data_IF_461507145246
#
_entry.id   IF_461507145246
#
_cell.length_a   1.000
_cell.length_b   1.000
_cell.length_c   1.000
_cell.angle_alpha   90.00
_cell.angle_beta   90.00
_cell.angle_gamma   90.00
#
_symmetry.space_group_name_H-M   'P 1'
#
loop_
_entity.id
_entity.type
_entity.pdbx_description
1 polymer ?
#
# COMPACT_ATOMS: atom_id res chain seq x y z
N UNK A 1 -62.98 -41.33 14.90
CA UNK A 1 -62.47 -40.06 15.99
C UNK A 1 -61.32 -39.49 14.92
N UNK A 2 -61.80 -38.78 13.35
CA UNK A 2 -60.91 -37.61 13.00
C UNK A 2 -60.46 -36.26 13.81
N UNK A 3 -59.23 -36.46 13.71
CA UNK A 3 -58.46 -35.40 14.16
C UNK A 3 -57.38 -34.47 13.35
N UNK A 4 -58.16 -33.43 12.57
CA UNK A 4 -57.36 -32.17 11.55
C UNK A 4 -56.51 -32.08 12.54
N UNK A 5 -55.69 -31.30 11.98
CA UNK A 5 -54.72 -30.45 12.75
C UNK A 5 -54.24 -29.33 11.72
N UNK A 6 -54.95 -28.32 11.49
CA UNK A 6 -54.84 -27.12 10.71
C UNK A 6 -53.40 -26.76 11.25
N UNK A 7 -52.25 -26.15 9.84
CA UNK A 7 -51.69 -25.41 10.06
C UNK A 7 -51.90 -24.16 9.47
N UNK A 8 -52.11 -23.01 10.32
CA UNK A 8 -51.74 -21.49 9.80
C UNK A 8 -50.76 -21.33 9.09
N UNK A 9 -50.33 -20.66 7.96
CA UNK A 9 -49.49 -19.65 7.57
C UNK A 9 -49.67 -18.26 7.91
N UNK A 10 -48.84 -17.83 8.54
CA UNK A 10 -48.49 -16.33 8.88
C UNK A 10 -47.79 -15.89 7.96
N UNK A 11 -48.49 -14.95 7.00
CA UNK A 11 -47.57 -13.83 6.04
C UNK A 11 -47.27 -12.79 7.19
N UNK A 12 -45.80 -12.41 7.40
CA UNK A 12 -45.54 -10.77 7.95
C UNK A 12 -44.52 -10.67 6.95
N UNK A 13 -44.85 -9.36 6.16
CA UNK A 13 -43.82 -8.84 5.03
C UNK A 13 -42.89 -8.42 5.91
N UNK A 14 -41.96 -7.69 5.90
CA UNK A 14 -40.75 -6.93 5.86
C UNK A 14 -40.96 -5.24 5.44
N UNK A 15 -41.39 -4.34 6.07
CA UNK A 15 -41.12 -2.91 5.43
C UNK A 15 -40.95 -2.33 6.95
N UNK A 16 -39.23 -2.15 7.08
CA UNK A 16 -38.82 -1.34 7.96
C UNK A 16 -37.05 -1.69 7.56
N UNK A 17 -36.84 -1.14 6.20
CA UNK A 17 -35.55 -0.73 6.22
C UNK A 17 -34.91 0.09 4.90
N UNK A 18 -35.14 1.52 5.39
CA UNK A 18 -34.64 2.78 4.83
C UNK A 18 -34.70 3.52 5.45
N UNK A 19 -34.71 3.68 6.87
CA UNK A 19 -34.46 5.37 7.71
C UNK A 19 -32.59 4.94 7.54
N UNK A 20 -31.80 3.89 7.73
CA UNK A 20 -30.11 3.69 8.49
C UNK A 20 -29.12 4.75 7.19
N UNK A 21 -29.92 4.95 6.03
CA UNK A 21 -28.63 5.48 4.91
C UNK A 21 -28.74 6.40 4.67
N UNK A 22 -29.77 7.40 5.56
CA UNK A 22 -29.61 9.22 5.41
C UNK A 22 -28.75 10.01 6.54
N UNK A 23 -28.32 8.99 7.79
CA UNK A 23 -27.47 9.48 8.44
C UNK A 23 -26.17 9.36 8.59
N UNK A 24 -25.52 8.70 7.32
CA UNK A 24 -24.15 8.61 7.22
C UNK A 24 -23.78 9.66 6.30
N UNK A 25 -24.49 10.69 5.65
CA UNK A 25 -24.01 11.64 4.88
C UNK A 25 -23.73 13.20 5.05
N UNK A 26 -24.28 13.18 6.60
CA UNK A 26 -24.00 14.77 7.13
C UNK A 26 -22.74 14.87 8.01
N UNK A 27 -21.71 13.99 8.25
CA UNK A 27 -20.99 14.02 9.11
C UNK A 27 -19.67 14.26 7.93
N UNK A 28 -19.61 15.78 7.66
CA UNK A 28 -18.58 15.88 7.17
C UNK A 28 -16.99 16.23 7.74
N UNK A 29 -16.21 15.84 7.07
CA UNK A 29 -14.91 15.25 7.31
C UNK A 29 -13.84 16.71 7.17
N UNK A 30 -13.91 17.51 8.12
CA UNK A 30 -12.77 19.05 7.49
C UNK A 30 -11.43 18.16 7.68
N UNK A 31 -10.58 18.46 6.82
CA UNK A 31 -9.17 18.23 6.96
C UNK A 31 -8.68 19.81 7.44
N UNK A 32 -7.82 19.49 8.16
CA UNK A 32 -7.08 20.68 8.95
C UNK A 32 -5.45 20.90 7.85
N UNK A 33 -5.05 21.97 7.11
CA UNK A 33 -4.57 22.11 6.51
C UNK A 33 -3.39 22.27 6.96
N UNK A 34 -2.29 22.11 8.16
CA UNK A 34 -1.21 22.80 8.56
C UNK A 34 -0.03 22.09 8.49
N UNK A 35 0.52 21.24 7.48
CA UNK A 35 1.91 21.36 7.36
C UNK A 35 2.47 21.55 6.06
N UNK A 36 3.53 22.66 6.57
CA UNK A 36 4.97 23.29 5.49
C UNK A 36 5.22 22.08 5.07
N UNK A 37 5.26 21.59 4.03
CA UNK A 37 6.35 20.99 3.33
C UNK A 37 7.93 21.74 2.46
N UNK A 38 9.07 21.13 2.30
CA UNK A 38 9.75 22.21 2.31
C UNK A 38 10.12 21.66 0.42
N UNK A 39 10.02 23.20 -0.43
CA UNK A 39 10.48 22.67 -1.53
C UNK A 39 11.53 22.12 -1.95
N UNK A 40 11.73 21.35 -3.08
CA UNK A 40 12.46 20.29 -3.16
C UNK A 40 12.63 21.05 -4.78
N UNK A 41 13.81 21.33 -5.76
CA UNK A 41 13.84 21.85 -6.81
C UNK A 41 14.37 21.18 -7.79
N UNK A 42 13.33 20.53 -8.58
CA UNK A 42 14.30 20.45 -9.86
C UNK A 42 15.10 18.65 -10.66
N UNK A 43 14.15 17.96 -11.03
CA UNK A 43 15.25 17.33 -12.37
C UNK A 43 14.24 17.28 -13.34
N UNK A 44 14.18 18.27 -14.79
CA UNK A 44 14.01 17.55 -15.76
C UNK A 44 13.65 15.92 -16.47
N UNK A 45 12.06 15.72 -16.85
CA UNK A 45 12.16 14.15 -17.25
C UNK A 45 12.28 14.48 -18.30
N UNK A 46 13.64 13.30 -18.60
CA UNK A 46 14.23 12.69 -20.24
C UNK A 46 12.96 11.89 -20.54
N UNK A 47 12.25 11.73 -21.47
CA UNK A 47 11.61 10.89 -22.38
C UNK A 47 12.62 10.01 -22.62
N UNK A 48 12.13 8.41 -22.03
CA UNK A 48 12.80 7.34 -22.71
C UNK A 48 11.77 6.89 -23.41
N UNK A 49 12.26 6.72 -24.60
CA UNK A 49 11.88 5.90 -25.54
C UNK A 49 12.05 4.45 -25.41
N UNK A 50 10.28 3.66 -25.50
CA UNK A 50 11.03 2.26 -25.27
C UNK A 50 10.42 1.53 -26.36
N UNK A 51 11.47 1.85 -27.15
CA UNK A 51 10.97 0.63 -28.65
C UNK A 51 12.36 0.20 -29.38
N UNK A 52 13.50 -0.13 -28.19
CA UNK A 52 14.49 -0.84 -28.97
C UNK A 52 14.54 -2.41 -28.21
N UNK A 53 14.21 -2.79 -29.20
CA UNK A 53 14.18 -4.57 -28.73
C UNK A 53 15.49 -5.09 -27.88
N UNK A 54 16.15 -4.55 -27.26
CA UNK A 54 17.35 -5.15 -26.58
C UNK A 54 17.04 -6.40 -25.23
N UNK A 55 17.07 -7.59 -25.28
CA UNK A 55 17.34 -8.36 -24.82
C UNK A 55 17.50 -8.13 -22.93
N UNK A 56 16.95 -8.39 -22.45
CA UNK A 56 17.21 -7.99 -20.68
C UNK A 56 18.07 -9.12 -20.36
N UNK A 57 19.64 -9.29 -20.95
CA UNK A 57 20.37 -10.34 -20.66
C UNK A 57 21.48 -10.00 -19.62
N UNK A 58 21.90 -8.67 -19.59
CA UNK A 58 23.46 -8.23 -19.14
C UNK A 58 23.52 -6.74 -18.23
N UNK A 59 22.40 -6.57 -17.45
CA UNK A 59 23.01 -5.31 -16.60
C UNK A 59 22.42 -5.50 -15.40
N UNK A 60 21.68 -6.55 -14.97
CA UNK A 60 21.38 -6.67 -13.55
C UNK A 60 22.16 -8.02 -12.53
N UNK A 61 23.26 -7.56 -12.02
CA UNK A 61 23.48 -8.69 -11.15
C UNK A 61 25.27 -8.08 -10.24
N UNK A 62 25.18 -6.83 -10.25
CA UNK A 62 26.29 -6.59 -9.07
C UNK A 62 25.79 -6.77 -7.47
N UNK A 63 26.19 -7.93 -7.48
CA UNK A 63 26.62 -8.81 -5.52
C UNK A 63 27.60 -8.60 -5.34
N UNK A 64 27.44 -7.96 -4.21
CA UNK A 64 27.80 -7.53 -2.67
C UNK A 64 27.86 -8.77 -1.53
N UNK A 65 29.12 -9.30 -1.93
CA UNK A 65 29.16 -10.65 -1.33
C UNK A 65 29.76 -10.55 0.10
N UNK A 66 28.93 -10.49 1.30
CA UNK A 66 29.14 -10.58 2.69
C UNK A 66 28.55 -11.34 3.35
N UNK A 67 28.82 -12.26 4.28
CA UNK A 67 28.42 -13.74 4.87
C UNK A 67 27.33 -13.69 5.14
N UNK A 68 26.60 -14.90 5.62
CA UNK A 68 25.63 -15.51 5.81
C UNK A 68 25.42 -14.85 7.18
N UNK A 69 24.33 -13.86 8.34
CA UNK A 69 24.19 -14.00 9.48
C UNK A 69 22.88 -14.57 9.27
N UNK A 70 22.15 -15.31 8.91
CA UNK A 70 20.46 -15.47 8.62
C UNK A 70 19.81 -14.85 8.13
N UNK A 71 20.01 -13.53 7.65
CA UNK A 71 19.14 -12.49 7.48
C UNK A 71 19.00 -12.83 5.38
N UNK A 72 17.69 -12.29 5.04
CA UNK A 72 17.62 -12.18 3.82
C UNK A 72 18.52 -11.02 3.25
N UNK A 73 19.05 -11.19 1.68
CA UNK A 73 20.14 -10.53 1.33
C UNK A 73 19.39 -9.88 -0.20
N UNK A 74 18.70 -8.67 -0.17
CA UNK A 74 18.08 -8.04 -1.49
C UNK A 74 19.26 -7.69 -2.28
N UNK A 75 19.62 -8.78 -3.35
CA UNK A 75 20.17 -8.45 -4.36
C UNK A 75 19.90 -7.96 -5.52
N UNK A 76 18.72 -7.84 -5.76
CA UNK A 76 18.08 -6.86 -6.86
C UNK A 76 16.91 -6.25 -6.89
N UNK A 77 17.01 -4.97 -7.45
CA UNK A 77 16.09 -4.02 -7.69
C UNK A 77 15.51 -3.94 -8.95
N UNK A 78 14.40 -4.51 -9.04
CA UNK A 78 13.59 -4.75 -10.17
C UNK A 78 13.15 -3.27 -11.66
N UNK A 79 12.86 -2.70 -10.38
CA UNK A 79 12.33 -0.96 -10.31
C UNK A 79 12.77 -0.04 -9.31
N UNK A 80 13.76 1.07 -9.16
CA UNK A 80 14.10 1.94 -8.24
C UNK A 80 13.22 2.07 -7.39
N UNK A 81 13.15 1.90 -5.66
CA UNK A 81 12.30 2.11 -5.26
C UNK A 81 10.88 1.50 -4.84
N UNK A 82 10.62 1.03 -5.71
CA UNK A 82 9.56 0.11 -6.30
C UNK A 82 9.50 -1.60 -5.96
N UNK A 83 10.62 -1.90 -6.06
CA UNK A 83 10.36 -3.37 -6.18
C UNK A 83 11.68 -3.98 -6.63
N UNK A 84 11.82 -4.86 -5.28
CA UNK A 84 12.84 -5.76 -4.79
C UNK A 84 13.02 -7.18 -4.97
N UNK A 85 13.90 -7.94 -5.61
CA UNK A 85 13.87 -9.22 -5.16
C UNK A 85 14.82 -9.71 -4.56
N UNK A 86 15.31 -10.63 -3.61
CA UNK A 86 15.92 -11.65 -3.00
C UNK A 86 16.05 -12.83 -3.42
N UNK A 87 17.39 -13.39 -3.38
CA UNK A 87 17.46 -14.86 -3.26
C UNK A 87 18.04 -15.31 -2.80
N UNK A 88 17.34 -16.53 -2.05
CA UNK A 88 17.65 -17.17 -0.88
C UNK A 88 18.88 -18.85 -1.10
N UNK A 89 20.26 -18.34 -1.75
CA UNK A 89 21.35 -18.92 -2.01
C UNK A 89 21.96 -19.92 -1.28
N UNK A 90 23.13 -21.14 -0.83
CA UNK A 90 23.81 -20.80 -1.77
C UNK A 90 24.62 -21.16 -2.75
N UNK A 91 25.61 -20.20 -3.11
CA UNK A 91 25.97 -20.18 -4.77
C UNK A 91 25.55 -20.46 -5.62
N UNK A 92 24.79 -21.79 -6.45
CA UNK A 92 24.60 -22.46 -7.16
C UNK A 92 23.24 -22.95 -7.43
N UNK A 93 22.52 -23.25 -6.31
CA UNK A 93 21.16 -23.57 -6.12
C UNK A 93 19.92 -22.66 -5.06
N UNK A 94 19.23 -22.18 -5.39
CA UNK A 94 17.95 -21.86 -4.68
C UNK A 94 18.21 -22.98 -3.57
N UNK A 95 17.90 -22.01 -2.35
CA UNK A 95 17.31 -23.00 -1.02
C UNK A 95 16.33 -23.44 -0.80
N UNK A 96 15.12 -23.08 -1.43
CA UNK A 96 13.74 -23.47 -1.48
C UNK A 96 13.27 -23.26 -3.80
N UNK A 97 12.10 -24.33 -3.82
CA UNK A 97 11.26 -23.93 -4.98
C UNK A 97 10.21 -23.50 -4.90
N UNK A 98 9.95 -22.41 -4.05
CA UNK A 98 8.82 -21.75 -3.31
C UNK A 98 9.21 -20.32 -3.82
N UNK A 99 8.08 -19.50 -4.15
CA UNK A 99 8.70 -17.99 -4.12
C UNK A 99 8.04 -17.17 -3.23
N UNK A 100 7.85 -16.23 -2.84
CA UNK A 100 7.06 -15.52 -1.87
C UNK A 100 7.05 -13.84 -2.85
N UNK A 101 6.02 -13.48 -2.97
CA UNK A 101 5.40 -11.65 -3.18
C UNK A 101 4.99 -11.85 -1.92
N UNK A 102 5.45 -10.29 -1.93
CA UNK A 102 5.04 -9.32 -0.68
C UNK A 102 4.86 -8.44 -1.10
N UNK A 103 3.38 -7.70 -1.31
CA UNK A 103 2.50 -6.28 -1.75
C UNK A 103 1.91 -5.33 -0.57
N UNK A 104 2.55 -3.96 -0.28
CA UNK A 104 2.94 -3.40 1.15
C UNK A 104 1.44 -2.88 0.81
N UNK A 105 0.33 -2.38 1.80
CA UNK A 105 -0.68 -1.31 1.82
C UNK A 105 -0.13 -0.14 1.06
N UNK A 106 -1.33 0.75 1.06
CA UNK A 106 -1.05 2.16 0.51
C UNK A 106 0.11 3.19 1.34
N UNK A 107 1.51 3.87 0.41
CA UNK A 107 1.64 4.24 0.70
C UNK A 107 3.06 3.36 1.37
N UNK A 108 3.22 1.90 1.68
CA UNK A 108 3.69 1.46 2.05
C UNK A 108 5.59 1.43 1.38
N UNK A 109 6.96 1.80 1.90
CA UNK A 109 7.96 2.49 1.12
C UNK A 109 8.20 0.99 0.71
N UNK A 110 9.20 1.03 -0.36
CA UNK A 110 10.12 -0.89 -0.30
C UNK A 110 10.51 -1.03 0.78
N UNK A 111 11.32 -0.40 1.43
CA UNK A 111 12.36 -0.92 2.90
C UNK A 111 11.62 -1.45 3.45
N UNK A 112 9.92 -0.63 3.72
CA UNK A 112 9.12 -1.17 4.37
C UNK A 112 8.68 -2.81 4.29
N UNK A 113 7.98 -2.76 3.06
CA UNK A 113 7.79 -4.07 2.67
C UNK A 113 9.26 -5.31 3.22
N UNK A 114 10.39 -4.72 2.56
CA UNK A 114 11.74 -5.73 2.65
C UNK A 114 11.03 -6.29 3.91
N UNK A 115 11.47 -5.12 4.93
CA UNK A 115 11.64 -5.16 6.44
C UNK A 115 10.26 -6.63 6.98
N UNK A 116 8.62 -5.76 6.57
CA UNK A 116 8.07 -6.98 6.93
C UNK A 116 8.71 -8.38 6.50
N UNK A 117 9.36 -8.63 5.36
CA UNK A 117 9.38 -9.83 4.65
C UNK A 117 10.31 -10.65 5.43
N UNK A 118 11.30 -9.85 6.02
CA UNK A 118 13.01 -10.32 6.53
C UNK A 118 11.96 -11.01 8.13
N UNK A 119 11.20 -10.31 8.39
CA UNK A 119 10.53 -10.56 10.04
C UNK A 119 9.73 -11.94 9.64
N UNK A 120 8.79 -12.08 8.38
CA UNK A 120 8.06 -12.94 8.37
C UNK A 120 8.93 -13.86 8.16
N UNK A 121 10.01 -14.15 7.16
CA UNK A 121 11.08 -14.69 7.06
C UNK A 121 11.13 -15.73 7.96
N UNK A 122 11.85 -14.65 9.30
CA UNK A 122 13.05 -15.50 10.08
C UNK A 122 11.92 -16.04 10.97
N UNK A 123 10.46 -15.51 11.27
CA UNK A 123 9.36 -15.60 12.05
C UNK A 123 8.70 -17.62 11.40
N UNK A 124 8.64 -17.62 10.43
CA UNK A 124 7.48 -18.57 9.36
C UNK A 124 7.82 -19.26 8.06
N UNK A 125 8.46 -18.23 7.13
CA UNK A 125 8.83 -18.51 6.01
C UNK A 125 9.82 -19.50 5.77
N UNK A 126 10.71 -19.16 6.38
CA UNK A 126 11.35 -20.87 6.62
C UNK A 126 11.26 -22.34 6.31
N UNK A 127 9.68 -22.26 7.31
CA UNK A 127 9.33 -23.97 7.01
C UNK A 127 8.53 -24.02 5.44
N UNK A 128 8.45 -22.92 4.55
CA UNK A 128 7.92 -22.99 3.39
C UNK A 128 8.27 -23.19 2.16
N UNK A 129 9.68 -23.45 2.43
CA UNK A 129 10.61 -23.78 1.27
C UNK A 129 10.90 -22.75 0.63
N UNK A 130 10.52 -21.48 0.94
CA UNK A 130 11.28 -20.44 0.10
C UNK A 130 12.36 -19.90 -0.58
N UNK A 131 12.78 -20.09 -1.83
CA UNK A 131 13.80 -19.90 -2.91
C UNK A 131 14.15 -18.32 -2.91
N UNK A 132 13.01 -17.71 -3.48
CA UNK A 132 13.13 -16.33 -3.81
C UNK A 132 12.01 -15.39 -3.37
N UNK A 133 12.55 -14.02 -2.58
CA UNK A 133 11.26 -12.88 -1.98
C UNK A 133 11.06 -12.12 -2.97
N UNK A 134 10.14 -11.52 -3.32
CA UNK A 134 9.37 -10.43 -4.39
C UNK A 134 9.14 -9.52 -3.17
N UNK A 135 9.82 -8.43 -2.67
CA UNK A 135 8.98 -7.07 -2.46
C UNK A 135 8.36 -6.01 -3.20
N UNK A 136 7.25 -6.08 -2.83
CA UNK A 136 7.05 -4.70 -3.92
C UNK A 136 6.08 -3.59 -3.23
N UNK A 137 6.52 -1.77 -3.16
CA UNK A 137 6.27 -0.94 -2.17
C UNK A 137 4.97 -1.01 -2.71
N UNK A 138 3.76 -0.51 -1.63
CA UNK A 138 2.35 -0.26 -1.85
C UNK A 138 2.47 1.13 -2.91
N UNK A 139 1.03 1.36 -3.26
CA UNK A 139 0.44 2.53 -4.37
C UNK A 139 0.19 3.40 -3.32
N UNK A 140 0.73 4.85 -4.25
CA UNK A 140 0.48 6.03 -3.98
C UNK A 140 -0.39 6.39 -3.62
N UNK A 141 -2.04 5.60 -3.83
CA UNK A 141 -3.15 6.24 -3.86
C UNK A 141 -3.89 4.51 -3.38
N UNK A 142 -4.79 4.90 -2.71
CA UNK A 142 -5.81 3.71 -2.04
C UNK A 142 -6.62 2.75 -3.11
N UNK A 143 -6.39 3.22 -4.66
CA UNK A 143 -7.30 2.30 -5.79
C UNK A 143 -6.40 2.15 -6.63
N UNK A 144 -4.73 2.37 -6.83
CA UNK A 144 -3.55 2.31 -7.30
C UNK A 144 -4.12 2.96 -9.30
N UNK A 145 -4.47 3.91 -8.78
CA UNK A 145 -5.08 4.71 -10.01
C UNK A 145 -4.45 5.42 -10.97
N UNK A 146 -2.60 5.76 -10.54
CA UNK A 146 -1.80 6.33 -10.97
C UNK A 146 -1.37 5.25 -11.64
N UNK A 147 -1.20 3.80 -11.57
CA UNK A 147 -0.54 2.27 -11.81
C UNK A 147 1.03 2.53 -11.73
N UNK A 148 1.87 3.74 -11.13
CA UNK A 148 3.43 4.37 -10.84
C UNK A 148 4.01 2.80 -10.38
N UNK A 149 3.74 1.81 -10.30
CA UNK A 149 4.38 0.40 -9.92
C UNK A 149 4.59 -0.16 -11.16
N UNK A 150 6.18 -0.42 -11.29
CA UNK A 150 6.39 -1.72 -12.92
C UNK A 150 5.74 -2.45 -12.70
N UNK A 151 4.75 -3.00 -12.63
CA UNK A 151 3.88 -4.22 -11.88
C UNK A 151 4.28 -5.10 -13.49
N UNK A 152 4.15 -4.99 -14.80
CA UNK A 152 4.05 -5.73 -15.76
C UNK A 152 5.55 -6.31 -15.81
N UNK A 153 6.96 -5.27 -15.41
CA UNK A 153 8.58 -5.74 -15.25
C UNK A 153 8.83 -6.74 -14.75
N UNK A 154 7.83 -6.28 -13.16
CA UNK A 154 7.82 -7.23 -12.06
C UNK A 154 7.51 -8.90 -12.31
N UNK A 155 6.21 -9.07 -13.37
CA UNK A 155 5.68 -10.21 -13.98
C UNK A 155 6.38 -10.68 -14.80
N UNK A 156 7.21 -10.10 -15.59
CA UNK A 156 7.78 -9.98 -16.87
C UNK A 156 9.04 -11.21 -16.10
N UNK A 157 9.50 -10.60 -14.93
CA UNK A 157 10.65 -11.29 -14.28
C UNK A 157 10.13 -12.33 -13.52
N UNK A 158 9.08 -12.39 -12.66
CA UNK A 158 8.49 -13.74 -12.29
C UNK A 158 8.42 -14.89 -13.46
N UNK A 159 7.57 -14.66 -14.32
CA UNK A 159 7.67 -15.58 -15.28
C UNK A 159 8.95 -16.04 -15.46
N UNK A 160 9.60 -15.34 -16.17
CA UNK A 160 11.06 -15.92 -16.36
C UNK A 160 11.71 -16.61 -15.08
N UNK A 161 11.77 -16.15 -13.64
CA UNK A 161 12.15 -16.95 -12.44
C UNK A 161 11.54 -18.52 -12.65
N UNK A 162 10.66 -18.58 -12.84
CA UNK A 162 9.45 -19.91 -13.03
C UNK A 162 10.07 -20.59 -14.04
N UNK A 163 10.83 -19.85 -14.85
CA UNK A 163 11.31 -21.09 -16.47
C UNK A 163 12.74 -21.26 -15.64
N UNK A 164 13.22 -20.69 -15.55
CA UNK A 164 14.94 -20.74 -14.90
C UNK A 164 15.17 -21.92 -14.11
N UNK A 165 14.36 -21.58 -13.11
CA UNK A 165 14.07 -22.34 -11.47
C UNK A 165 13.23 -23.45 -11.51
N UNK A 166 12.48 -23.76 -12.26
CA UNK A 166 12.00 -25.03 -12.00
C UNK A 166 10.86 -24.42 -10.87
N UNK A 167 10.34 -23.55 -10.73
CA UNK A 167 9.75 -23.24 -9.11
C UNK A 167 8.19 -23.77 -9.26
N UNK A 168 8.03 -24.62 -8.03
CA UNK A 168 6.56 -24.98 -7.50
C UNK A 168 5.54 -24.30 -7.29
N UNK A 169 5.44 -23.45 -6.19
CA UNK A 169 4.73 -22.49 -5.63
C UNK A 169 4.67 -21.28 -5.65
N UNK A 170 3.80 -20.16 -5.96
CA UNK A 170 3.39 -18.95 -5.17
C UNK A 170 3.00 -18.47 -4.02
N UNK A 171 3.70 -17.99 -3.21
CA UNK A 171 2.73 -17.67 -1.85
C UNK A 171 2.47 -15.78 -2.22
N UNK A 172 1.71 -15.58 -2.96
CA UNK A 172 1.52 -13.91 -3.17
C UNK A 172 0.70 -13.16 -1.84
N UNK A 173 1.35 -12.45 -1.40
CA UNK A 173 0.88 -12.12 0.00
C UNK A 173 0.63 -10.25 -0.29
N UNK A 174 -0.77 -9.79 0.03
CA UNK A 174 -1.13 -8.79 -0.53
C UNK A 174 -1.60 -7.82 0.51
N UNK A 175 -1.31 -6.88 1.34
CA UNK A 175 -2.28 -6.23 2.33
C UNK A 175 -2.76 -5.09 1.95
N UNK A 176 -4.05 -4.64 2.64
CA UNK A 176 -5.08 -3.52 2.37
C UNK A 176 -4.79 -2.77 0.60
N UNK A 177 -4.37 -1.89 0.21
CA UNK A 177 -4.60 -1.39 -1.07
C UNK A 177 -3.50 -2.08 -1.73
N UNK A 178 -2.50 -3.45 -1.50
CA UNK A 178 -1.63 -3.91 -2.10
C UNK A 178 -2.32 -4.68 -2.79
N UNK A 179 -3.60 -5.07 -3.33
CA UNK A 179 -4.32 -6.04 -3.96
C UNK A 179 -4.43 -5.48 -5.28
N UNK A 180 -4.19 -4.32 -5.65
CA UNK A 180 -4.68 -3.54 -6.19
C UNK A 180 -3.22 -3.84 -7.41
N UNK A 181 -1.65 -3.96 -6.91
CA UNK A 181 -1.07 -4.19 -7.79
C UNK A 181 -0.63 -5.80 -7.98
N UNK A 182 -1.46 -6.35 -7.02
CA UNK A 182 -1.51 -8.15 -6.98
C UNK A 182 -2.90 -8.45 -8.30
N UNK A 183 -3.87 -7.29 -8.68
CA UNK A 183 -4.51 -8.22 -9.42
C UNK A 183 -4.15 -7.50 -10.95
N UNK A 184 -3.26 -6.41 -10.69
CA UNK A 184 -2.48 -6.16 -12.43
C UNK A 184 -1.79 -6.93 -12.90
N UNK A 185 -0.77 -7.73 -11.29
CA UNK A 185 0.06 -9.06 -12.34
C UNK A 185 -0.75 -9.91 -12.43
N UNK A 186 -1.92 -10.30 -11.89
CA UNK A 186 -2.89 -11.30 -12.52
C UNK A 186 -3.12 -11.22 -14.11
N UNK A 187 -3.09 -9.90 -14.47
CA UNK A 187 -4.03 -9.62 -15.50
C UNK A 187 -2.98 -9.45 -16.64
N UNK A 188 -2.02 -9.14 -16.32
CA UNK A 188 -0.57 -9.43 -17.11
C UNK A 188 -0.26 -10.92 -17.33
N UNK A 189 -0.44 -11.64 -16.72
CA UNK A 189 -0.22 -12.93 -16.48
C UNK A 189 -0.76 -13.62 -16.88
N UNK A 190 -2.22 -13.56 -17.44
CA UNK A 190 -3.28 -14.46 -17.90
C UNK A 190 -4.32 -13.69 -18.53
N UNK A 191 -4.53 -12.27 -18.28
CA UNK A 191 -5.61 -11.71 -18.60
C UNK A 191 -6.88 -11.48 -17.89
N UNK A 192 -7.80 -10.96 -18.19
CA UNK A 192 -8.96 -11.01 -17.60
C UNK A 192 -9.28 -9.50 -17.17
N UNK A 193 -8.78 -8.34 -17.01
CA UNK A 193 -8.93 -7.39 -16.88
C UNK A 193 -9.67 -6.71 -18.41
N UNK A 194 -11.29 -6.97 -18.36
CA UNK A 194 -11.40 -6.03 -19.44
C UNK A 194 -11.02 -4.58 -19.24
N UNK A 195 -9.82 -3.93 -19.24
CA UNK A 195 -9.20 -2.39 -19.76
C UNK A 195 -10.30 -2.19 -20.51
N UNK A 196 -11.33 -1.51 -19.86
CA UNK A 196 -12.26 -0.67 -20.75
C UNK A 196 -11.00 0.57 -21.31
N UNK A 197 -10.40 0.99 -22.10
CA UNK A 197 -9.73 1.60 -22.66
C UNK A 197 -10.04 3.04 -22.02
N UNK A 198 -11.33 3.78 -21.93
CA UNK A 198 -11.54 4.74 -21.36
C UNK A 198 -10.62 5.20 -20.33
N UNK A 199 -10.29 4.62 -19.62
CA UNK A 199 -9.80 4.76 -17.87
C UNK A 199 -8.22 5.68 -18.41
N UNK A 200 -7.62 5.11 -19.61
CA UNK A 200 -6.21 5.62 -19.07
C UNK A 200 -5.78 7.04 -20.47
N UNK A 201 -7.01 7.28 -21.09
CA UNK A 201 -6.39 8.29 -22.00
C UNK A 201 -6.60 9.67 -21.44
N UNK A 202 -7.72 9.62 -19.66
CA UNK A 202 -7.32 10.88 -19.20
C UNK A 202 -6.34 11.54 -18.17
N UNK A 203 -5.47 10.13 -18.13
CA UNK A 203 -4.49 10.49 -16.37
C UNK A 203 -2.93 10.68 -17.08
N UNK A 204 -2.55 10.97 -18.58
CA UNK A 204 -1.69 11.95 -19.02
C UNK A 204 -1.86 12.74 -19.97
N UNK A 205 -3.17 13.79 -20.19
CA UNK A 205 -3.46 14.79 -20.56
C UNK A 205 -4.53 15.68 -20.05
N UNK A 206 -3.50 16.78 -19.21
CA UNK A 206 -4.17 17.81 -18.95
C UNK A 206 -3.66 18.18 -16.72
N UNK A 207 -2.14 18.44 -16.99
CA UNK A 207 -2.12 19.39 -16.27
C UNK A 207 -1.55 20.95 -16.54
N UNK A 208 -2.16 21.40 -17.22
CA UNK A 208 -1.79 22.70 -17.95
C UNK A 208 -2.17 23.58 -16.94
N UNK A 209 -0.81 24.51 -16.54
CA UNK A 209 -1.11 25.58 -15.16
C UNK A 209 -1.85 26.60 -16.18
N UNK A 210 -3.25 26.90 -15.94
CA UNK A 210 -3.57 27.73 -16.43
C UNK A 210 -3.44 28.74 -15.28
N UNK A 211 -2.67 29.39 -15.76
CA UNK A 211 -2.36 31.25 -14.57
C UNK A 211 -3.39 32.02 -14.50
N UNK A 212 -4.00 31.78 -13.37
CA UNK A 212 -5.33 32.86 -13.21
C UNK A 212 -5.13 34.18 -12.61
N UNK A 213 -5.74 35.50 -13.53
CA UNK A 213 -5.54 36.54 -13.31
C UNK A 213 -6.84 36.84 -12.20
N UNK A 214 -5.50 37.41 -10.91
CA UNK A 214 -6.91 37.83 -9.49
C UNK A 214 -7.35 39.40 -10.36
N UNK A 215 -8.28 40.41 -10.24
CA UNK A 215 -8.69 41.25 -10.18
C UNK A 215 -9.16 41.35 -8.98
N UNK A 216 -8.76 42.15 -8.20
CA UNK A 216 -9.20 43.58 -7.14
C UNK A 216 -10.64 43.78 -7.04
N UNK A 217 -10.72 43.44 -5.67
CA UNK A 217 -12.06 43.61 -5.28
C UNK A 217 -12.07 44.41 -3.37
N UNK A 218 -11.98 45.47 -3.39
CA UNK A 218 -11.79 46.26 -2.01
C UNK A 218 -13.16 46.17 -0.98
N UNK A 219 -13.31 45.98 0.08
CA UNK A 219 -14.37 46.21 0.41
C UNK A 219 -14.44 46.00 2.10
N UNK A 220 -14.55 46.73 3.14
CA UNK A 220 -14.65 47.07 4.75
C UNK A 220 -14.93 45.18 5.26
N UNK A 221 -14.22 45.40 6.85
CA UNK A 221 -14.06 46.76 7.63
C UNK A 221 -15.66 46.37 8.99
N UNK A 222 -14.80 45.77 9.89
CA UNK A 222 -15.40 45.97 11.40
C UNK A 222 -14.43 44.96 12.20
N UNK A 223 -13.66 45.58 13.23
CA UNK A 223 -13.61 45.74 14.67
C UNK A 223 -14.31 44.13 15.76
N UNK A 224 -13.16 43.62 16.28
CA UNK A 224 -13.64 42.84 17.90
C UNK A 224 -14.70 43.18 18.12
N UNK A 225 -14.55 42.50 19.65
CA UNK A 225 -13.23 42.07 20.01
C UNK A 225 -13.94 40.98 21.16
N UNK A 226 -13.11 40.21 21.63
CA UNK A 226 -12.87 39.83 22.95
C UNK A 226 -12.11 38.07 23.65
N UNK A 227 -11.29 38.46 24.85
CA UNK A 227 -10.43 38.07 25.52
C UNK A 227 -11.45 37.59 26.57
N UNK A 228 -10.96 35.69 27.02
CA UNK A 228 -11.60 35.75 28.76
C UNK A 228 -12.07 34.34 28.52
N UNK A 229 -11.36 33.60 29.50
CA UNK A 229 -10.89 33.62 30.49
C UNK A 229 -10.55 32.42 31.46
N UNK A 230 -10.31 32.32 32.36
CA UNK A 230 -9.59 30.91 33.38
C UNK A 230 -10.81 30.30 34.03
N UNK A 231 -10.34 28.82 34.49
CA UNK A 231 -11.27 28.30 34.94
C UNK A 231 -10.55 27.15 36.19
N UNK A 232 -9.75 27.55 36.43
CA UNK A 232 -9.38 26.77 37.84
C UNK A 232 -10.35 26.49 38.96
N UNK A 233 -10.12 25.14 39.26
CA UNK A 233 -10.92 24.37 40.62
C UNK A 233 -10.03 23.52 41.19
N UNK A 234 -9.07 24.09 42.19
CA UNK A 234 -8.71 23.11 42.66
C UNK A 234 -9.23 22.37 44.00
N UNK A 235 -8.64 21.71 45.01
CA UNK A 235 -8.66 21.25 46.72
C UNK A 235 -9.80 20.12 46.04
N UNK A 236 -9.29 19.35 46.92
CA UNK A 236 -8.29 18.94 48.37
C UNK A 236 -9.05 17.26 48.45
N UNK A 237 -7.90 16.48 49.33
CA UNK A 237 -7.40 16.81 50.43
C UNK A 237 -6.83 15.03 50.61
N UNK A 238 -5.76 14.71 51.51
CA UNK A 238 -5.00 14.06 51.90
C UNK A 238 -4.87 12.63 51.85
N UNK A 239 -4.18 11.92 52.24
CA UNK A 239 -3.32 11.44 52.76
C UNK A 239 -3.08 10.22 53.09
N UNK A 240 -1.51 9.92 53.63
CA UNK A 240 -1.09 8.54 53.93
C UNK A 240 0.10 8.12 53.71
N UNK A 241 0.99 8.46 54.64
CA UNK A 241 2.70 8.30 54.75
C UNK A 241 2.81 6.61 55.26
N UNK A 242 4.33 6.72 54.53
CA UNK A 242 4.96 4.84 54.22
C UNK A 242 5.79 5.10 53.77
N UNK A 243 6.88 5.51 54.88
CA UNK A 243 8.94 5.26 54.51
C UNK A 243 8.93 3.91 54.64
N UNK A 244 10.17 3.61 54.03
CA UNK A 244 11.59 3.56 54.18
C UNK A 244 12.58 3.01 53.36
N UNK A 245 14.01 3.08 53.12
CA UNK A 245 14.89 1.98 52.81
C UNK A 245 15.35 2.16 51.38
N UNK A 246 16.09 2.84 50.74
CA UNK A 246 17.89 2.65 51.32
C UNK A 246 18.61 1.34 51.29
N UNK A 247 19.41 1.27 49.96
CA UNK A 247 21.11 1.82 50.50
C UNK A 247 21.74 1.28 48.83
N UNK A 248 22.34 2.02 48.44
CA UNK A 248 23.59 1.83 47.81
C UNK A 248 23.76 0.94 46.04
N UNK A 249 24.56 1.42 45.50
CA UNK A 249 26.31 1.49 45.35
C UNK A 249 26.87 1.92 44.59
N UNK A 250 27.34 3.33 43.63
CA UNK A 250 28.77 3.88 43.32
C UNK A 250 28.71 2.61 41.88
N UNK A 251 29.32 3.66 41.00
CA UNK A 251 30.36 4.38 40.27
C UNK A 251 30.90 3.61 38.99
N UNK A 252 31.71 4.18 38.15
CA UNK A 252 32.45 5.04 38.28
C UNK A 252 32.77 5.77 36.69
N UNK A 253 32.78 6.96 36.90
CA UNK A 253 34.00 7.71 35.91
C UNK A 253 34.66 7.24 34.48
N UNK A 254 34.32 8.01 33.05
CA UNK A 254 35.23 9.46 32.84
C UNK A 254 35.43 8.68 31.90
N UNK A 255 35.61 9.84 30.13
CA UNK A 255 36.05 11.25 30.45
C UNK A 255 35.63 12.10 29.55
N UNK A 256 35.97 13.42 29.55
CA UNK A 256 35.21 13.95 28.42
C UNK A 256 36.78 14.86 28.11
N UNK A 257 37.02 15.64 26.70
CA UNK A 257 38.14 16.22 26.09
C UNK A 257 37.03 16.81 24.93
N UNK A 258 36.71 17.96 24.54
CA UNK A 258 37.14 19.32 24.31
C UNK A 258 37.64 19.69 23.30
N UNK A 259 36.70 20.29 22.41
CA UNK A 259 37.61 21.49 21.57
C UNK A 259 38.64 21.54 20.35
N UNK A 260 37.70 22.02 19.45
CA UNK A 260 38.42 22.70 18.39
C UNK A 260 37.35 23.39 17.02
N UNK A 261 37.23 24.91 16.85
CA UNK A 261 37.53 25.60 16.42
C UNK A 261 36.44 26.15 15.41
N UNK A 262 35.90 27.15 15.52
CA UNK A 262 34.80 27.30 14.06
C UNK A 262 35.69 28.66 13.24
N UNK A 263 35.63 28.62 12.34
CA UNK A 263 35.74 29.47 11.01
C UNK A 263 35.05 29.97 9.86
N UNK A 264 34.60 31.45 9.98
CA UNK A 264 34.08 31.87 9.15
C UNK A 264 34.54 31.64 7.35
N UNK A 265 33.36 31.64 6.77
CA UNK A 265 33.38 32.39 5.51
C UNK A 265 32.57 32.91 4.39
N UNK A 266 32.87 34.44 4.63
CA UNK A 266 32.28 35.41 3.75
C UNK A 266 31.63 35.12 2.23
N UNK A 267 30.47 35.11 1.71
CA UNK A 267 30.45 35.50 0.38
C UNK A 267 29.51 36.83 0.52
N UNK A 268 30.67 37.27 -0.93
CA UNK A 268 30.51 39.00 -0.92
C UNK A 268 28.87 39.16 -2.05
N UNK A 269 28.44 40.20 -2.23
CA UNK A 269 27.78 40.16 -2.81
C UNK A 269 28.35 40.73 -4.46
N UNK A 270 27.59 40.58 -5.85
CA UNK A 270 27.53 41.25 -6.41
C UNK A 270 26.02 41.44 -6.80
N UNK A 271 25.91 42.68 -7.40
CA UNK A 271 25.14 43.77 -8.30
C UNK A 271 26.00 42.98 -9.44
N UNK A 272 24.68 43.15 -10.76
CA UNK A 272 25.04 43.76 -12.17
C UNK A 272 23.44 44.13 -12.57
N UNK A 273 22.82 44.97 -12.52
CA UNK A 273 22.87 46.24 -14.11
C UNK A 273 22.17 45.24 -15.16
N UNK A 274 20.97 46.08 -15.28
CA UNK A 274 20.11 46.20 -16.24
C UNK A 274 20.67 46.22 -17.35
N UNK A 275 19.29 45.81 -18.46
CA UNK A 275 19.61 46.63 -19.88
C UNK A 275 17.92 46.14 -20.14
N UNK A 276 17.23 47.31 -20.99
CA UNK A 276 16.13 47.60 -21.62
C UNK A 276 16.39 47.77 -22.97
N UNK A 277 16.05 46.76 -23.67
CA UNK A 277 15.91 47.40 -24.98
C UNK A 277 14.39 46.50 -25.94
N UNK A 278 14.10 47.47 -26.81
CA UNK A 278 12.91 47.75 -27.55
C UNK A 278 12.75 46.27 -28.44
N UNK A 279 11.12 46.23 -29.12
CA UNK A 279 11.12 45.18 -30.35
C UNK A 279 9.46 45.08 -29.98
N UNK A 280 8.67 46.74 -30.64
CA UNK A 280 8.21 45.93 -32.37
C UNK A 280 7.25 45.42 -32.67
N UNK A 281 5.31 45.31 -32.20
CA UNK A 281 4.94 44.99 -32.73
C UNK A 281 4.86 44.46 -34.33
N UNK A 282 4.60 43.31 -35.00
CA UNK A 282 3.43 43.48 -35.96
C UNK A 282 2.39 42.97 -35.90
N UNK A 283 1.55 43.34 -37.12
CA UNK A 283 0.02 43.31 -37.13
C UNK A 283 -0.36 42.04 -38.12
N UNK A 284 -1.43 41.84 -37.49
CA UNK A 284 -3.09 40.78 -37.72
C UNK A 284 -2.48 40.52 -39.41
N UNK A 285 -2.61 39.03 -39.96
CA UNK A 285 -3.32 38.65 -41.17
C UNK A 285 -3.90 37.28 -40.50
N UNK A 286 -4.88 36.53 -40.39
CA UNK A 286 -5.93 36.26 -41.32
C UNK A 286 -6.16 34.88 -42.05
N UNK A 287 -6.35 34.05 -41.33
CA UNK A 287 -6.48 33.39 -42.44
C UNK A 287 -7.86 31.89 -41.48
N UNK A 288 -9.15 31.79 -42.52
CA UNK A 288 -10.07 30.33 -42.83
C UNK A 288 -10.30 29.66 -41.96
N UNK A 289 -11.77 29.84 -40.90
CA UNK A 289 -12.55 28.60 -40.86
C UNK A 289 -12.33 27.04 -41.77
N UNK A 290 -11.94 26.30 -41.26
CA UNK A 290 -11.58 24.95 -42.03
C UNK A 290 -12.68 24.28 -40.91
N UNK A 291 -14.01 23.93 -41.64
CA UNK A 291 -14.46 22.83 -40.96
C UNK A 291 -14.11 21.30 -41.19
N UNK A 292 -13.18 20.70 -40.50
CA UNK A 292 -12.69 19.38 -39.95
C UNK A 292 -13.78 18.67 -39.75
N UNK A 293 -14.34 17.84 -41.11
CA UNK A 293 -14.92 16.79 -41.05
C UNK A 293 -14.26 15.61 -40.11
N UNK A 294 -15.49 15.09 -39.26
CA UNK A 294 -14.60 14.36 -38.32
C UNK A 294 -14.29 12.90 -38.64
N UNK A 295 -13.15 12.70 -38.80
CA UNK A 295 -12.78 11.16 -39.78
C UNK A 295 -12.82 10.34 -38.06
N UNK A 296 -13.68 9.32 -38.03
CA UNK A 296 -13.60 7.94 -36.48
C UNK A 296 -12.32 7.52 -36.70
N UNK A 297 -12.21 8.21 -36.14
CA UNK A 297 -10.45 7.48 -35.86
C UNK A 297 -10.62 5.57 -35.10
N UNK A 298 -10.56 5.08 -35.56
CA UNK A 298 -10.19 3.88 -34.70
C UNK A 298 -9.46 3.39 -33.92
N UNK A 299 -9.79 3.75 -32.77
CA UNK A 299 -9.00 3.69 -32.16
C UNK A 299 -8.55 1.76 -31.92
N UNK A 300 -7.72 1.49 -32.29
CA UNK A 300 -6.74 0.32 -32.10
C UNK A 300 -6.54 0.57 -30.32
N UNK A 301 -7.50 -0.67 -30.14
CA UNK A 301 -7.37 -1.22 -28.70
C UNK A 301 -6.40 -2.12 -28.81
N UNK A 302 -5.15 -1.32 -28.08
CA UNK A 302 -3.50 -2.58 -27.79
C UNK A 302 -4.22 -3.89 -27.03
N UNK A 303 -3.87 -4.50 -27.58
CA UNK A 303 -4.60 -6.14 -27.16
C UNK A 303 -3.20 -6.07 -25.71
N UNK A 304 -3.74 -6.94 -24.87
CA UNK A 304 -2.62 -6.70 -23.64
C UNK A 304 -1.85 -7.70 -23.86
N UNK A 305 -0.55 -7.98 -24.35
CA UNK A 305 0.27 -8.99 -23.98
C UNK A 305 -0.34 -9.99 -23.03
N UNK A 306 -0.06 -10.93 -22.91
CA UNK A 306 -0.19 -11.96 -22.31
C UNK A 306 1.17 -12.26 -21.88
N UNK A 307 1.74 -12.58 -20.40
CA UNK A 307 3.42 -12.60 -20.17
C UNK A 307 3.35 -14.36 -19.77
N UNK A 308 2.61 -14.83 -19.55
CA UNK A 308 2.25 -16.10 -19.06
C UNK A 308 1.60 -17.48 -20.03
N UNK A 309 2.15 -17.19 -21.39
CA UNK A 309 1.96 -17.58 -22.77
C UNK A 309 1.46 -19.28 -22.68
N UNK A 310 2.24 -19.43 -22.01
CA UNK A 310 2.64 -21.23 -21.65
C UNK A 310 1.84 -21.63 -20.27
N UNK A 311 0.73 -20.47 -19.60
CA UNK A 311 0.49 -21.16 -18.37
C UNK A 311 1.31 -22.06 -17.05
N UNK A 312 2.43 -21.30 -17.20
CA UNK A 312 3.78 -22.28 -16.01
C UNK A 312 3.44 -21.87 -14.46
N UNK A 313 2.69 -20.65 -14.52
CA UNK A 313 2.22 -20.30 -13.19
C UNK A 313 0.82 -20.73 -12.42
N UNK A 314 -0.12 -21.23 -14.41
CA UNK A 314 -1.54 -21.08 -13.51
C UNK A 314 -1.64 -22.65 -12.38
N UNK A 315 -2.37 -22.48 -11.99
CA UNK A 315 -2.35 -23.36 -10.50
C UNK A 315 -1.57 -23.52 -9.42
N UNK A 316 -0.76 -22.42 -9.31
CA UNK A 316 0.46 -22.73 -8.76
C UNK A 316 0.46 -21.79 -7.29
N UNK A 317 -0.21 -20.24 -8.05
CA UNK A 317 -0.19 -18.75 -7.24
C UNK A 317 -1.41 -19.74 -5.54
N UNK A 318 -0.49 -19.50 -4.86
CA UNK A 318 -1.70 -19.50 -3.25
C UNK A 318 -2.01 -17.97 -3.11
N UNK A 319 -3.22 -16.89 -3.29
CA UNK A 319 -3.10 -15.69 -3.32
C UNK A 319 -3.52 -15.65 -1.38
N UNK A 320 -2.94 -14.54 -0.70
CA UNK A 320 -3.25 -14.43 0.42
C UNK A 320 -3.23 -13.07 0.85
N UNK A 321 -4.96 -12.02 0.61
CA UNK A 321 -5.68 -11.08 0.40
C UNK A 321 -5.47 -10.90 2.37
N UNK A 322 -4.64 -9.78 3.06
CA UNK A 322 -4.54 -9.33 3.96
C UNK A 322 -5.96 -8.07 4.45
N UNK A 323 -7.02 -8.44 5.03
CA UNK A 323 -7.76 -7.46 4.56
C UNK A 323 -7.86 -6.03 3.37
N UNK A 324 -8.12 -6.82 2.36
CA UNK A 324 -7.68 -5.99 0.96
C UNK A 324 -9.26 -6.19 0.12
N UNK A 325 -9.69 -5.06 -0.66
CA UNK A 325 -10.56 -4.94 -1.60
C UNK A 325 -10.78 -6.07 -2.66
N UNK A 326 -12.14 -6.38 -3.62
CA UNK A 326 -12.32 -7.09 -4.37
C UNK A 326 -11.41 -5.90 -5.78
N UNK A 327 -11.58 -4.61 -5.50
CA UNK A 327 -11.44 -3.52 -6.56
C UNK A 327 -12.59 -2.93 -6.88
N UNK A 328 -11.94 -1.59 -7.22
CA UNK A 328 -13.32 -0.70 -8.46
C UNK A 328 -12.78 -0.83 -9.57
N UNK A 329 -14.30 -0.36 -10.41
CA UNK A 329 -13.82 -0.20 -12.03
C UNK A 329 -13.21 0.22 -12.03
N UNK A 330 -12.44 1.76 -11.23
CA UNK A 330 -11.70 2.45 -11.87
C UNK A 330 -10.24 2.10 -11.55
N UNK A 331 -10.08 0.74 -10.67
CA UNK A 331 -8.81 0.07 -10.28
C UNK A 331 -8.45 -1.35 -11.02
N UNK A 332 -7.90 -2.05 -10.68
CA UNK A 332 -7.68 -3.23 -11.37
C UNK A 332 -8.72 -4.29 -10.43
N UNK A 333 -9.69 -5.00 -10.66
CA UNK A 333 -10.95 -5.69 -10.34
C UNK A 333 -10.05 -7.30 -10.13
N UNK A 334 -10.52 -7.71 -9.10
CA UNK A 334 -10.37 -9.51 -8.95
C UNK A 334 -11.26 -9.76 -10.20
N UNK A 335 -11.28 -10.90 -11.19
CA UNK A 335 -12.45 -10.93 -12.17
C UNK A 335 -11.98 -12.96 -11.89
N UNK A 336 -13.31 -13.12 -12.04
CA UNK A 336 -13.31 -14.83 -11.91
C UNK A 336 -12.29 -15.48 -12.74
N UNK A 337 -12.16 -15.08 -14.36
CA UNK A 337 -10.53 -16.13 -15.17
C UNK A 337 -9.61 -15.68 -14.02
N UNK A 338 -9.32 -14.67 -13.25
CA UNK A 338 -7.78 -14.45 -12.61
C UNK A 338 -8.16 -15.15 -11.50
N UNK A 339 -9.28 -15.31 -10.86
CA UNK A 339 -9.15 -16.66 -9.58
C UNK A 339 -9.04 -18.07 -10.50
N UNK A 340 -9.90 -18.48 -11.27
CA UNK A 340 -9.81 -20.00 -11.39
C UNK A 340 -8.46 -20.47 -11.82
N UNK A 341 -7.72 -19.22 -12.52
CA UNK A 341 -6.06 -19.64 -12.67
C UNK A 341 -5.10 -20.09 -11.11
N UNK A 342 -5.76 -19.35 -10.08
CA UNK A 342 -5.26 -19.86 -9.14
C UNK A 342 -5.27 -21.12 -8.11
N UNK A 343 -4.04 -21.55 -7.96
CA UNK A 343 -4.53 -22.60 -6.55
C UNK A 343 -4.94 -22.86 -5.86
N UNK A 344 -5.24 -21.82 -4.89
CA UNK A 344 -6.37 -21.06 -3.90
C UNK A 344 -6.48 -19.85 -3.94
N UNK A 345 -7.23 -18.70 -3.34
CA UNK A 345 -7.30 -17.62 -2.98
C UNK A 345 -7.80 -17.75 -1.22
N UNK A 346 -7.23 -17.23 -0.37
CA UNK A 346 -7.90 -17.01 0.45
C UNK A 346 -7.93 -15.09 0.68
N UNK A 347 -8.73 -15.02 1.78
CA UNK A 347 -9.27 -13.63 2.33
C UNK A 347 -9.28 -13.62 3.75
N UNK A 348 -8.72 -13.17 4.28
CA UNK A 348 -8.55 -12.54 5.89
C UNK A 348 -8.92 -11.50 5.98
N UNK A 349 -9.74 -11.25 6.97
CA UNK A 349 -10.32 -9.73 8.19
C UNK A 349 -9.58 -10.36 9.37
N UNK A 350 -9.79 -8.98 10.42
CA UNK A 350 -9.51 -8.85 11.24
C UNK A 350 -10.46 -8.74 12.68
N UNK A 351 -10.64 -9.28 13.87
CA UNK A 351 -11.63 -8.65 14.79
C UNK A 351 -10.97 -8.89 16.30
N UNK A 352 -10.73 -7.64 16.33
CA UNK A 352 -10.09 -7.66 18.17
C UNK A 352 -11.22 -7.86 18.95
N UNK A 353 -10.89 -8.88 19.88
CA UNK A 353 -12.27 -9.66 20.60
C UNK A 353 -11.96 -8.79 22.29
N UNK A 354 -10.88 -7.93 21.89
CA UNK A 354 -11.11 -7.46 23.66
C UNK A 354 -12.33 -5.96 23.17
N UNK A 355 -11.87 -5.15 22.16
CA UNK A 355 -12.95 -4.20 21.94
C UNK A 355 -14.08 -4.38 21.04
N UNK A 356 -14.54 -5.80 20.48
CA UNK A 356 -15.40 -6.09 19.44
C UNK A 356 -15.18 -5.50 17.94
N UNK A 357 -14.04 -4.58 17.68
CA UNK A 357 -13.44 -3.89 16.66
C UNK A 357 -13.52 -4.60 15.63
N UNK A 358 -14.38 -4.79 14.16
CA UNK A 358 -13.69 -4.83 13.00
C UNK A 358 -12.59 -4.43 12.51
N UNK A 359 -11.72 -5.56 11.70
CA UNK A 359 -10.93 -4.33 10.57
C UNK A 359 -11.58 -3.40 9.84
N UNK A 360 -10.98 -2.14 9.25
CA UNK A 360 -11.40 -0.99 8.17
C UNK A 360 -11.96 -2.24 6.90
N UNK A 361 -11.58 -3.15 6.62
CA UNK A 361 -12.12 -3.59 5.43
C UNK A 361 -12.35 -5.11 5.22
N UNK A 362 -13.03 -5.29 6.75
CA UNK A 362 -13.80 -6.78 6.98
C UNK A 362 -14.74 -6.85 6.29
N UNK A 363 -15.78 -5.90 5.72
CA UNK A 363 -16.72 -6.08 4.92
C UNK A 363 -16.62 -6.20 3.44
N UNK A 364 -14.95 -5.84 2.63
CA UNK A 364 -14.83 -5.72 1.64
C UNK A 364 -14.11 -7.51 1.61
N UNK A 365 -13.52 -7.67 2.53
CA UNK A 365 -12.57 -9.12 2.59
C UNK A 365 -13.80 -9.97 2.64
N UNK A 366 -15.02 -10.32 3.38
CA UNK A 366 -15.98 -10.59 3.02
C UNK A 366 -16.93 -10.69 1.48
N UNK A 367 -17.06 -9.93 1.44
CA UNK A 367 -17.66 -9.97 -0.31
C UNK A 367 -16.53 -10.60 -1.47
N UNK A 368 -15.46 -11.13 -0.84
CA UNK A 368 -14.35 -11.41 -1.81
C UNK A 368 -15.14 -12.84 -1.88
N UNK A 369 -15.49 -13.52 -0.45
CA UNK A 369 -16.10 -14.90 -0.79
C UNK A 369 -17.21 -15.33 -1.16
N UNK A 370 -18.36 -13.95 -0.84
CA UNK A 370 -19.46 -14.10 -1.70
C UNK A 370 -19.30 -13.82 -3.48
N UNK A 371 -18.57 -13.30 -3.75
CA UNK A 371 -17.77 -13.05 -5.60
C UNK A 371 -17.30 -14.26 -6.05
N UNK A 372 -16.45 -15.09 -5.22
CA UNK A 372 -15.56 -16.26 -5.37
C UNK A 372 -15.74 -17.27 -4.66
N UNK A 373 -17.02 -18.02 -4.45
CA UNK A 373 -17.44 -18.87 -3.85
C UNK A 373 -16.23 -20.25 -3.64
N UNK A 374 -14.82 -20.78 -4.31
CA UNK A 374 -14.02 -21.02 -4.17
C UNK A 374 -12.63 -20.64 -3.24
N UNK A 375 -13.61 -19.16 -2.66
CA UNK A 375 -12.26 -18.84 -2.04
C UNK A 375 -12.30 -19.31 -0.63
N UNK A 376 -11.77 -19.05 0.17
CA UNK A 376 -11.38 -19.50 1.52
C UNK A 376 -11.37 -18.36 2.74
N UNK A 377 -12.67 -18.16 3.02
CA UNK A 377 -12.08 -16.96 4.25
C UNK A 377 -12.03 -17.41 5.75
N UNK A 378 -11.34 -16.24 6.15
CA UNK A 378 -11.08 -16.54 7.68
C UNK A 378 -11.25 -15.03 8.40
N UNK A 379 -11.50 -15.30 9.37
CA UNK A 379 -11.77 -14.26 10.46
C UNK A 379 -10.54 -14.44 11.17
N UNK A 380 -9.40 -13.52 11.47
CA UNK A 380 -8.40 -13.54 12.49
C UNK A 380 -8.99 -13.04 13.75
N UNK A 381 -9.34 -13.60 14.65
CA UNK A 381 -9.56 -13.29 16.14
C UNK A 381 -8.25 -12.87 16.96
N UNK A 382 -7.98 -11.63 17.07
CA UNK A 382 -6.94 -10.91 17.79
C UNK A 382 -7.20 -10.10 19.04
N UNK A 383 -6.04 -10.21 20.10
CA UNK A 383 -6.55 -9.76 21.46
C UNK A 383 -5.52 -8.99 21.89
N UNK A 384 -5.28 -8.24 22.82
CA UNK A 384 -4.53 -7.34 23.75
C UNK A 384 -3.08 -6.38 22.36
N UNK A 385 -4.27 -6.11 20.86
CA UNK A 385 -3.71 -5.11 20.35
C UNK A 385 -3.41 -4.15 20.50
N UNK A 386 -4.12 -3.61 21.76
CA UNK A 386 -3.93 -2.29 22.50
C UNK A 386 -5.08 -1.32 21.64
N UNK A 387 -5.44 -1.65 19.99
CA UNK A 387 -6.63 -0.95 19.40
C UNK A 387 -7.46 -0.46 20.72
N UNK A 388 -8.33 0.87 19.98
CA UNK A 388 -9.46 1.23 21.10
C UNK A 388 -10.72 0.93 20.38
N UNK A 389 -11.43 0.99 21.21
CA UNK A 389 -12.85 0.65 20.62
C UNK A 389 -13.53 1.13 19.33
N UNK A 390 -13.82 0.76 17.74
CA UNK A 390 -13.88 1.19 16.96
C UNK A 390 -13.00 1.75 16.12
N UNK A 391 -11.45 1.60 16.69
CA UNK A 391 -10.51 2.46 15.63
C UNK A 391 -9.95 0.75 14.64
N UNK A 392 -10.90 0.63 13.78
CA UNK A 392 -11.31 0.17 12.88
C UNK A 392 -9.55 -0.56 11.69
N UNK A 393 -9.37 0.58 11.58
CA UNK A 393 -7.92 1.23 11.13
C UNK A 393 -6.54 0.76 11.96
N UNK A 394 -7.09 0.70 12.80
CA UNK A 394 -6.16 -0.23 14.19
C UNK A 394 -5.58 -1.47 14.19
N UNK A 395 -7.55 -2.36 14.30
CA UNK A 395 -7.46 -3.38 13.82
C UNK A 395 -6.79 -4.16 12.73
N UNK A 396 -6.67 -3.22 11.49
CA UNK A 396 -6.23 -3.24 9.97
C UNK A 396 -5.49 -4.00 9.95
N UNK A 397 -3.93 -3.27 10.77
CA UNK A 397 -2.31 -3.66 10.92
C UNK A 397 -2.50 -4.66 11.19
N UNK A 398 -3.52 -5.19 12.48
CA UNK A 398 -3.11 -6.77 13.14
C UNK A 398 -2.59 -8.03 12.07
N UNK A 399 -3.03 -7.55 10.82
CA UNK A 399 -2.48 -8.32 9.76
C UNK A 399 -1.27 -8.41 9.53
N UNK A 400 -0.53 -7.18 9.80
CA UNK A 400 1.31 -7.16 9.87
C UNK A 400 1.79 -7.31 11.03
N UNK A 401 1.29 -6.74 12.35
CA UNK A 401 1.93 -6.24 13.10
C UNK A 401 1.25 -6.74 14.54
N UNK A 402 1.86 -7.92 15.47
CA UNK A 402 0.66 -8.15 16.47
C UNK A 402 -0.24 -6.65 17.67
N UNK A 403 0.39 -5.72 17.61
CA UNK A 403 0.72 -4.75 18.47
C UNK A 403 0.34 -3.70 17.60
N UNK A 404 -0.27 -3.22 17.05
CA UNK A 404 -0.45 -1.40 16.18
C UNK A 404 0.65 -0.33 17.06
N UNK A 405 0.91 0.60 16.58
CA UNK A 405 1.90 1.22 17.28
C UNK A 405 0.87 3.21 17.40
N UNK A 406 -0.29 2.98 16.59
CA UNK A 406 -1.24 4.02 17.32
C UNK A 406 -2.55 3.32 17.69
N UNK A 407 -2.94 3.38 18.83
CA UNK A 407 -4.08 2.65 19.28
C UNK A 407 -5.61 3.42 18.49
N UNK A 408 -5.58 4.20 18.15
CA UNK A 408 -7.11 5.13 17.78
C UNK A 408 -6.84 4.90 15.83
N UNK A 409 -5.83 4.33 15.47
CA UNK A 409 -5.22 4.26 14.01
C UNK A 409 -4.27 3.51 13.66
N UNK A 410 -3.67 3.83 12.26
CA UNK A 410 -1.92 3.39 12.27
C UNK A 410 -1.09 4.15 12.39
N UNK A 411 0.15 3.57 12.40
CA UNK A 411 1.45 4.19 12.16
C UNK A 411 2.17 3.10 11.15
N UNK A 412 1.75 3.63 9.87
CA UNK A 412 1.85 2.78 8.45
C UNK A 412 3.91 2.45 8.39
N UNK A 413 4.40 3.75 9.17
CA UNK A 413 5.80 3.33 8.84
C UNK A 413 6.48 2.72 9.91
N UNK A 414 5.86 2.33 11.48
CA UNK A 414 6.71 1.80 12.39
C UNK A 414 5.22 0.02 12.21
N UNK A 415 4.34 0.13 11.61
CA UNK A 415 3.93 -1.17 11.50
C UNK A 415 4.35 -2.47 10.71
N UNK A 416 4.88 -1.91 9.65
CA UNK A 416 5.48 -2.27 9.18
C UNK A 416 7.27 -2.50 9.58
N UNK A 417 8.09 -2.21 10.54
CA UNK A 417 9.16 -1.84 10.51
C UNK A 417 9.66 -1.67 11.95
N UNK A 418 8.75 -1.62 12.99
CA UNK A 418 9.26 -1.70 14.15
C UNK A 418 9.21 -2.94 14.99
N UNK A 419 9.62 -4.41 14.84
CA UNK A 419 9.12 -5.77 15.46
C UNK A 419 10.26 -5.57 16.33
N UNK A 420 9.83 -6.17 17.84
CA UNK A 420 10.00 -6.52 18.82
C UNK A 420 9.60 -7.52 20.00
N UNK A 421 9.44 -7.75 20.87
CA UNK A 421 9.25 -9.24 21.61
C UNK A 421 7.82 -8.36 22.01
N UNK A 422 7.53 -7.43 22.51
CA UNK A 422 5.96 -6.86 22.21
C UNK A 422 4.88 -6.51 21.10
N UNK A 423 5.83 -6.79 20.29
CA UNK A 423 4.95 -6.20 18.78
C UNK A 423 5.87 -7.33 17.45
N UNK A 424 5.56 -8.43 17.57
CA UNK A 424 5.85 -9.48 16.89
C UNK A 424 5.45 -9.13 15.56
N UNK A 425 5.81 -9.63 14.48
CA UNK A 425 5.29 -10.25 12.90
C UNK A 425 4.36 -10.68 12.48
N UNK A 426 2.89 -10.90 12.25
CA UNK A 426 1.66 -11.78 12.55
C UNK A 426 2.11 -12.61 11.44
N UNK A 427 2.27 -13.97 11.85
CA UNK A 427 2.14 -15.19 11.15
C UNK A 427 0.93 -16.24 10.87
N UNK A 428 -0.27 -16.12 11.59
CA UNK A 428 -0.80 -17.02 11.83
C UNK A 428 -1.64 -17.56 10.93
N UNK A 429 -1.99 -16.62 9.80
CA UNK A 429 -2.20 -16.58 8.40
C UNK A 429 -1.90 -17.58 7.41
N UNK A 430 -0.61 -17.71 7.71
CA UNK A 430 0.56 -18.58 7.53
C UNK A 430 0.18 -19.59 7.92
N UNK A 431 -0.14 -20.41 8.99
CA UNK A 431 -0.65 -21.51 9.40
C UNK A 431 -1.51 -21.98 9.20
N UNK A 432 -2.64 -21.25 9.32
CA UNK A 432 -4.02 -21.59 8.05
C UNK A 432 -3.15 -22.25 7.02
N UNK A 433 -2.70 -21.36 6.02
CA UNK A 433 -2.29 -21.92 4.51
C UNK A 433 -1.40 -23.07 5.25
N UNK A 434 -0.85 -23.23 5.62
CA UNK A 434 -0.17 -24.65 5.67
C UNK A 434 -0.69 -25.78 5.83
N UNK A 435 -2.05 -25.81 6.55
CA UNK A 435 -2.75 -26.97 7.41
C UNK A 435 -3.13 -27.06 5.85
N UNK A 436 -3.94 -26.06 5.52
CA UNK A 436 -4.69 -26.44 3.95
C UNK A 436 -3.48 -27.56 2.81
N UNK A 437 -2.37 -26.80 2.55
CA UNK A 437 -1.74 -27.67 1.77
C UNK A 437 -1.31 -29.14 1.94
N UNK A 438 -1.48 -29.59 3.78
CA UNK A 438 -1.21 -30.39 3.87
C UNK A 438 -2.80 -31.74 4.19
N UNK A 439 -3.44 -31.23 3.37
CA UNK A 439 -4.92 -32.24 3.04
C UNK A 439 -4.59 -32.18 1.97
#
# INVERSE_FOLDING_TARGET
>A
MKGLVKKASFYLAPVVLVVALTYWLSNGFTFSNNSVLPQISGSTADSIDLDSGQTVKDSILTQDSSAFNGGVKWSTTVSQNQISVAYLFPEKELKGKNVLILMGGMRAQLSWVEKWGEELYKAKLHEFNIGVIIAVKGPNDAYYVAREIQVRKMTEYFVQIYREHALNETFLIAHSSGVFPAHAMFDNLWGGGEIKANAVSTANAGFSSGTNKSGSGSGGGSDGPGAGGMGSSGSGDKGGAGSTGNSGSSGSSGNVAKDKKSKNQKTKDKKGKNNKKDRKDPKASGDKSGSNKGGKGNQNKSQLTILDKDGITKGKIIYIMLDGELGLLKGYRLTEPMVNNLKVLFSFYAMDKDTKTFSAMAHEAKLVKTKFPTTILHELPVSNTGCLPGAGWCVHETMIITKPHNPAHYNLAKDYTTFDANRRVVTVYMDIVREYLSK
#
